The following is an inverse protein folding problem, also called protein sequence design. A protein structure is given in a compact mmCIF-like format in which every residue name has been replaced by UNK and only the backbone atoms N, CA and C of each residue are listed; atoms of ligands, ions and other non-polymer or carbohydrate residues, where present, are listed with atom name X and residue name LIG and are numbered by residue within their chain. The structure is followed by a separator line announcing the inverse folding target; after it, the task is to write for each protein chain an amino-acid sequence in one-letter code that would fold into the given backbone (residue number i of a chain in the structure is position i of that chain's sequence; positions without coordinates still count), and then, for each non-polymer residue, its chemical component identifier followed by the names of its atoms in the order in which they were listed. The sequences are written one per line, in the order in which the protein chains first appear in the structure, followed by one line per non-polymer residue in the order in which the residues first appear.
data_IF_143345434501
#
_entry.id   IF_143345434501
#
_cell.length_a   1.000
_cell.length_b   1.000
_cell.length_c   1.000
_cell.angle_alpha   90.00
_cell.angle_beta   90.00
_cell.angle_gamma   90.00
#
_symmetry.space_group_name_H-M   'P 1'
#
loop_
_entity.id
_entity.type
_entity.pdbx_description
1 polymer ?
#
# COMPACT_ATOMS: atom_id res chain seq x y z
N UNK A 1 16.01 -16.67 -9.10
CA UNK A 1 15.30 -15.98 -8.54
C UNK A 1 15.27 -14.63 -9.06
N UNK A 2 14.42 -13.87 -9.83
CA UNK A 2 14.48 -12.21 -9.92
C UNK A 2 13.11 -11.75 -8.93
N UNK A 3 13.98 -10.81 -8.42
CA UNK A 3 12.76 -10.07 -7.47
C UNK A 3 12.81 -8.57 -7.65
N UNK A 4 11.88 -8.02 -7.23
CA UNK A 4 11.80 -6.18 -7.63
C UNK A 4 11.50 -6.40 -5.33
N UNK A 5 12.37 -5.21 -5.15
CA UNK A 5 12.09 -4.64 -4.44
C UNK A 5 11.81 -3.07 -4.25
N UNK A 6 10.50 -2.59 -3.60
CA UNK A 6 9.55 -1.35 -4.12
C UNK A 6 9.44 -0.67 -2.83
N UNK A 7 9.59 0.52 -3.11
CA UNK A 7 8.94 2.00 -2.08
C UNK A 7 7.78 1.96 -2.74
N UNK A 8 6.63 2.37 -2.17
CA UNK A 8 5.26 2.75 -2.62
C UNK A 8 5.12 4.18 -2.69
N UNK A 9 6.12 4.55 -3.50
CA UNK A 9 6.24 5.74 -3.99
C UNK A 9 6.85 5.90 -5.89
N UNK A 10 6.08 6.71 -6.63
CA UNK A 10 7.07 7.24 -7.69
C UNK A 10 8.10 7.74 -8.12
N UNK A 11 8.69 8.29 -6.67
CA UNK A 11 10.20 8.99 -6.15
C UNK A 11 11.23 8.30 -6.09
N UNK A 12 11.42 7.07 -5.93
CA UNK A 12 11.89 5.67 -5.84
C UNK A 12 11.94 4.71 -6.39
N UNK A 13 13.32 4.87 -6.79
CA UNK A 13 13.71 3.81 -8.09
C UNK A 13 13.22 1.98 -7.41
N UNK A 14 12.85 1.03 -8.26
CA UNK A 14 13.00 -0.31 -8.05
C UNK A 14 14.32 -0.81 -7.94
N UNK A 15 14.62 -1.58 -6.68
CA UNK A 15 16.11 -2.25 -6.65
C UNK A 15 15.31 -3.77 -7.26
N UNK A 16 15.92 -4.21 -8.74
CA UNK A 16 15.94 -5.23 -8.85
C UNK A 16 17.28 -6.17 -8.57
N UNK A 17 16.87 -7.27 -8.70
CA UNK A 17 17.81 -8.42 -7.95
C UNK A 17 17.60 -9.83 -8.73
N UNK A 18 18.89 -10.05 -9.14
CA UNK A 18 18.76 -11.73 -9.55
C UNK A 18 19.69 -12.78 -8.53
N UNK A 19 18.92 -13.25 -7.71
CA UNK A 19 19.81 -14.14 -6.68
C UNK A 19 19.73 -15.52 -6.67
N UNK A 20 20.34 -16.47 -6.00
CA UNK A 20 19.63 -18.03 -5.42
C UNK A 20 19.52 -17.29 -3.94
N UNK A 21 18.62 -18.69 -3.68
CA UNK A 21 18.08 -18.38 -2.16
C UNK A 21 18.14 -20.42 -1.74
N UNK A 22 19.15 -20.00 -0.84
CA UNK A 22 19.13 -21.37 -0.19
C UNK A 22 18.49 -21.42 1.23
N UNK A 23 18.19 -22.31 1.60
CA UNK A 23 17.52 -22.63 2.92
C UNK A 23 17.85 -23.90 3.75
N UNK A 24 18.47 -23.83 4.64
CA UNK A 24 18.75 -25.62 5.21
C UNK A 24 18.53 -25.01 6.60
N UNK A 25 17.71 -25.96 7.68
CA UNK A 25 17.84 -26.43 8.75
C UNK A 25 19.57 -26.15 9.20
N UNK A 26 19.70 -25.64 10.56
CA UNK A 26 20.63 -25.99 11.22
C UNK A 26 20.24 -26.56 12.49
N UNK A 27 21.09 -26.74 13.93
CA UNK A 27 20.77 -27.25 14.71
C UNK A 27 19.95 -26.16 15.31
N UNK A 28 19.40 -27.43 16.51
CA UNK A 28 18.15 -26.56 17.58
C UNK A 28 17.07 -26.19 16.80
N UNK A 29 16.32 -26.74 15.70
CA UNK A 29 15.24 -26.40 14.96
C UNK A 29 15.36 -24.81 13.96
N UNK A 30 16.44 -24.23 14.00
CA UNK A 30 16.96 -22.57 13.39
C UNK A 30 16.74 -23.63 12.11
N UNK A 31 16.00 -22.62 11.09
CA UNK A 31 16.19 -22.58 9.66
C UNK A 31 16.56 -21.12 9.06
N UNK A 32 17.72 -21.38 8.53
CA UNK A 32 18.67 -20.22 7.85
C UNK A 32 17.73 -20.63 6.34
N UNK A 33 17.02 -19.06 6.01
CA UNK A 33 17.00 -18.61 4.70
C UNK A 33 17.97 -17.79 4.09
N UNK A 34 19.17 -17.75 3.02
CA UNK A 34 19.73 -16.55 2.95
C UNK A 34 19.89 -16.69 1.14
N UNK A 35 19.85 -15.46 0.59
CA UNK A 35 19.46 -15.08 -0.36
C UNK A 35 21.24 -14.35 -1.51
N UNK A 36 21.71 -14.42 -2.06
CA UNK A 36 22.86 -14.43 -2.21
C UNK A 36 22.68 -13.78 -3.90
N UNK A 37 22.92 -12.57 -4.50
CA UNK A 37 23.29 -12.11 -5.85
C UNK A 37 24.49 -13.15 -6.76
N UNK A 38 23.86 -12.97 -7.83
CA UNK A 38 24.87 -13.80 -9.09
C UNK A 38 25.77 -13.21 -9.92
N UNK A 39 25.63 -12.14 -9.51
CA UNK A 39 26.17 -11.06 -10.23
C UNK A 39 27.91 -11.42 -10.59
N UNK A 40 28.43 -12.24 -10.01
CA UNK A 40 29.97 -12.70 -9.94
C UNK A 40 30.07 -13.41 -10.67
N UNK A 41 29.28 -14.41 -10.89
CA UNK A 41 28.97 -15.69 -12.04
C UNK A 41 28.50 -15.39 -13.45
N UNK A 42 27.38 -14.18 -13.69
CA UNK A 42 26.89 -13.42 -14.91
C UNK A 42 27.53 -11.74 -14.27
N UNK A 43 28.34 -11.30 -14.74
CA UNK A 43 28.06 -10.17 -15.09
C UNK A 43 27.53 -8.84 -15.57
N UNK A 44 26.39 -8.50 -15.30
CA UNK A 44 25.71 -7.90 -16.05
C UNK A 44 26.63 -6.26 -15.84
N UNK A 45 26.37 -5.55 -17.15
CA UNK A 45 26.65 -4.70 -17.06
C UNK A 45 25.96 -3.06 -16.70
N UNK A 46 25.02 -3.24 -15.74
CA UNK A 46 23.93 -2.77 -15.45
C UNK A 46 23.84 -3.25 -13.91
N UNK A 47 23.93 -3.41 -13.07
CA UNK A 47 24.08 -4.29 -11.84
C UNK A 47 23.89 -2.85 -11.00
N UNK A 48 22.89 -2.33 -10.70
CA UNK A 48 22.49 -1.27 -10.15
C UNK A 48 21.80 -1.59 -8.65
N UNK A 49 21.65 -3.14 -8.70
CA UNK A 49 21.71 -3.61 -6.92
C UNK A 49 22.10 -4.74 -6.87
N UNK A 50 22.92 -5.52 -5.96
CA UNK A 50 24.00 -6.45 -5.79
C UNK A 50 23.41 -6.69 -4.50
N UNK A 51 22.83 -7.77 -4.41
CA UNK A 51 22.68 -8.87 -3.08
C UNK A 51 23.52 -9.40 -2.31
N UNK A 52 24.43 -8.73 -1.13
CA UNK A 52 25.21 -9.96 -0.46
C UNK A 52 24.36 -11.05 0.34
N UNK A 53 25.03 -11.68 1.06
CA UNK A 53 24.27 -12.66 1.98
C UNK A 53 23.78 -11.87 2.92
N UNK A 54 22.30 -11.60 2.20
CA UNK A 54 20.88 -11.65 3.15
C UNK A 54 19.66 -12.52 3.30
N UNK A 55 19.05 -12.09 4.04
CA UNK A 55 17.46 -13.30 4.23
C UNK A 55 17.22 -13.19 6.12
N UNK A 56 16.91 -14.26 6.25
CA UNK A 56 16.62 -14.64 7.86
C UNK A 56 16.90 -15.92 8.97
N UNK A 57 16.71 -16.25 9.93
CA UNK A 57 17.02 -16.74 10.89
C UNK A 57 15.61 -17.02 11.50
N UNK A 58 15.48 -18.30 11.35
CA UNK A 58 14.16 -18.32 11.98
C UNK A 58 14.26 -19.28 12.58
N UNK A 59 13.86 -19.45 14.34
CA UNK A 59 13.92 -20.53 15.25
C UNK A 59 12.72 -20.25 15.97
N UNK A 60 12.46 -21.84 15.88
CA UNK A 60 11.14 -22.34 16.62
C UNK A 60 11.59 -21.97 18.32
N UNK A 61 10.20 -21.78 18.82
CA UNK A 61 10.54 -21.20 20.26
C UNK A 61 9.34 -22.16 21.38
N UNK A 62 9.52 -22.66 22.46
CA UNK A 62 9.06 -23.73 23.31
C UNK A 62 7.50 -23.03 23.59
N UNK A 63 7.45 -21.54 22.94
CA UNK A 63 5.84 -20.81 23.43
C UNK A 63 5.02 -20.92 22.10
N UNK A 64 5.12 -22.22 21.07
CA UNK A 64 4.70 -22.32 19.67
C UNK A 64 4.97 -20.77 18.79
N UNK A 65 5.66 -20.00 18.95
CA UNK A 65 6.30 -18.70 18.27
C UNK A 65 7.33 -19.02 17.25
N UNK A 66 7.63 -18.47 16.49
CA UNK A 66 8.97 -18.29 15.98
C UNK A 66 9.89 -16.55 16.04
N UNK A 67 11.32 -16.97 16.72
CA UNK A 67 11.77 -16.00 16.73
C UNK A 67 12.21 -15.52 14.83
N UNK A 68 11.90 -14.89 14.53
CA UNK A 68 12.69 -14.01 13.10
C UNK A 68 13.86 -13.14 13.59
N UNK A 69 15.16 -13.27 12.76
CA UNK A 69 16.21 -12.55 12.76
C UNK A 69 16.22 -12.48 11.81
N UNK A 70 16.13 -11.04 10.89
CA UNK A 70 16.56 -10.71 9.52
C UNK A 70 17.99 -9.92 9.49
N UNK A 71 18.38 -9.91 8.06
CA UNK A 71 20.12 -9.40 7.64
C UNK A 71 19.63 -8.85 6.54
N UNK A 72 20.07 -7.60 5.90
CA UNK A 72 19.68 -7.09 4.86
C UNK A 72 21.25 -6.27 4.56
N UNK A 73 21.95 -7.31 3.75
CA UNK A 73 23.22 -6.78 3.30
C UNK A 73 22.96 -6.25 1.62
N UNK A 74 22.40 -5.16 1.50
CA UNK A 74 22.52 -4.63 -0.10
C UNK A 74 23.68 -3.63 -0.41
N UNK A 75 24.05 -3.68 -2.24
CA UNK A 75 25.24 -2.47 -2.24
C UNK A 75 24.27 -2.17 -3.35
N UNK A 76 23.80 -0.94 -3.46
CA UNK A 76 22.99 0.09 -4.30
C UNK A 76 23.37 1.29 -5.03
N UNK A 77 23.71 1.83 -6.44
CA UNK A 77 23.14 2.64 -6.59
C UNK A 77 21.87 3.63 -6.39
N UNK A 78 21.97 4.51 -5.68
CA UNK A 78 20.90 5.25 -4.73
C UNK A 78 20.59 6.67 -5.50
N UNK A 79 21.85 6.86 -6.91
CA UNK A 79 22.42 7.99 -7.56
C UNK A 79 20.42 8.72 -7.92
N UNK A 80 19.76 7.63 -8.46
CA UNK A 80 17.76 7.67 -8.79
C UNK A 80 17.03 8.64 -7.82
N UNK A 81 17.48 7.97 -6.59
CA UNK A 81 16.26 8.30 -5.72
C UNK A 81 16.70 9.74 -5.06
N UNK A 82 14.92 10.49 -5.32
CA UNK A 82 14.54 11.71 -5.83
C UNK A 82 15.29 12.20 -3.95
N UNK A 83 15.24 13.59 -4.06
CA UNK A 83 15.79 13.85 -2.75
C UNK A 83 15.01 14.19 -1.71
N UNK A 84 13.61 14.20 -1.73
CA UNK A 84 12.27 13.79 -0.52
C UNK A 84 13.20 12.36 -0.10
N UNK A 85 13.04 11.46 -0.94
CA UNK A 85 13.07 10.36 -0.33
C UNK A 85 14.61 9.85 -0.05
N UNK A 86 15.65 10.71 -0.15
CA UNK A 86 17.35 10.31 0.13
C UNK A 86 17.57 9.90 1.71
N UNK A 87 16.86 10.66 2.60
CA UNK A 87 17.03 10.25 3.97
C UNK A 87 16.53 8.87 4.30
N UNK A 88 15.16 8.88 3.81
CA UNK A 88 14.55 7.24 4.46
C UNK A 88 15.49 5.96 3.77
N UNK A 89 16.03 6.83 2.11
CA UNK A 89 16.60 5.61 1.95
C UNK A 89 17.96 5.23 2.36
N UNK A 90 18.81 6.36 2.72
CA UNK A 90 19.85 6.29 2.75
C UNK A 90 20.13 5.96 4.47
N UNK A 91 19.28 6.51 5.22
CA UNK A 91 19.38 5.66 6.78
C UNK A 91 18.82 4.42 6.96
N UNK A 92 18.50 3.48 5.37
CA UNK A 92 17.99 1.90 5.91
C UNK A 92 16.31 1.91 6.24
N UNK A 93 15.72 2.55 6.36
CA UNK A 93 14.43 2.75 6.68
C UNK A 93 13.51 2.17 5.43
N UNK A 94 13.76 2.44 4.68
CA UNK A 94 13.01 2.68 2.86
C UNK A 94 12.91 0.58 2.87
N UNK A 95 14.61 0.40 2.48
CA UNK A 95 14.92 -1.06 2.35
C UNK A 95 15.51 -1.83 3.54
N UNK A 96 16.09 -1.57 4.65
CA UNK A 96 16.18 -2.56 5.52
C UNK A 96 15.29 -3.95 6.52
N UNK A 97 16.30 -4.15 6.96
CA UNK A 97 15.93 -5.40 7.83
C UNK A 97 14.45 -5.14 8.66
N UNK A 98 14.47 -3.96 9.39
CA UNK A 98 12.85 -3.42 10.14
C UNK A 98 11.93 -3.31 9.50
N UNK A 99 11.91 -3.38 7.78
CA UNK A 99 10.60 -2.94 7.03
C UNK A 99 10.56 -4.57 6.48
N UNK A 100 11.41 -5.18 6.68
CA UNK A 100 10.92 -6.89 5.68
C UNK A 100 10.21 -7.76 7.15
N UNK A 101 11.00 -7.25 8.57
CA UNK A 101 10.65 -8.08 9.65
C UNK A 101 9.02 -7.47 10.09
N UNK A 102 8.90 -6.14 9.71
CA UNK A 102 7.15 -5.35 9.74
C UNK A 102 6.28 -6.01 8.87
N UNK A 103 7.14 -5.97 7.74
CA UNK A 103 6.24 -6.53 6.53
C UNK A 103 6.04 -8.11 6.52
N UNK A 104 6.50 -8.50 7.55
CA UNK A 104 6.78 -10.22 7.82
C UNK A 104 5.34 -10.60 8.41
N UNK A 105 5.60 -9.89 9.94
CA UNK A 105 4.81 -9.61 11.47
C UNK A 105 3.23 -9.34 10.69
N UNK A 106 3.03 -8.11 9.67
CA UNK A 106 1.56 -7.65 9.32
C UNK A 106 1.20 -8.72 8.41
N UNK A 107 1.86 -9.82 7.72
CA UNK A 107 1.30 -11.07 6.42
C UNK A 107 0.83 -12.26 8.02
N UNK A 108 1.97 -11.91 9.37
CA UNK A 108 1.42 -12.92 9.83
C UNK A 108 0.06 -12.84 11.26
N UNK A 109 0.10 -11.72 11.26
CA UNK A 109 -0.74 -10.82 11.24
C UNK A 109 -2.57 -11.43 10.66
N UNK A 110 -2.38 -11.27 9.39
CA UNK A 110 -3.23 -11.27 7.91
C UNK A 110 -3.32 -12.88 8.46
N UNK A 111 -3.11 -13.37 8.28
CA UNK A 111 -3.10 -15.10 8.18
C UNK A 111 -3.74 -15.63 9.63
N UNK A 112 -3.42 -15.09 10.31
CA UNK A 112 -4.03 -15.38 11.71
C UNK A 112 -5.52 -14.97 11.98
N UNK A 113 -5.58 -13.60 11.19
CA UNK A 113 -6.98 -13.12 10.86
C UNK A 113 -7.41 -14.00 10.55
N UNK A 114 -7.42 -14.52 8.88
CA UNK A 114 -8.02 -14.92 7.98
C UNK A 114 -8.07 -17.18 8.73
N UNK A 115 -7.41 -17.50 9.93
CA UNK A 115 -7.78 -18.50 10.20
C UNK A 115 -8.53 -18.35 11.62
N UNK A 116 -8.59 -17.29 12.44
CA UNK A 116 -9.70 -17.09 13.30
C UNK A 116 -11.22 -17.56 13.17
N UNK A 117 -11.75 -18.60 14.11
CA UNK A 117 -12.59 -18.86 14.17
C UNK A 117 -13.83 -18.70 15.02
N UNK A 118 -13.41 -17.79 15.78
CA UNK A 118 -13.83 -17.25 17.19
C UNK A 118 -14.30 -15.74 17.02
N UNK A 119 -15.19 -14.95 16.59
CA UNK A 119 -15.73 -13.88 16.35
C UNK A 119 -16.82 -13.32 17.39
N UNK A 120 -16.29 -12.14 18.30
CA UNK A 120 -17.27 -11.69 18.86
C UNK A 120 -18.55 -11.22 18.69
N UNK A 121 -19.21 -11.84 18.63
CA UNK A 121 -20.83 -11.61 18.51
C UNK A 121 -21.52 -10.19 18.65
N UNK A 122 -20.74 -9.42 19.53
CA UNK A 122 -21.14 -8.30 20.20
C UNK A 122 -21.47 -6.65 19.55
N UNK A 123 -20.35 -6.72 18.50
CA UNK A 123 -20.35 -5.24 17.87
C UNK A 123 -20.82 -4.95 16.47
N UNK A 124 -21.77 -4.09 16.11
CA UNK A 124 -22.26 -3.59 15.00
C UNK A 124 -21.95 -3.49 14.48
N UNK A 125 -22.03 -4.32 13.22
CA UNK A 125 -20.81 -4.14 11.85
C UNK A 125 -19.99 -5.51 11.67
N UNK A 126 -20.04 -6.29 12.85
CA UNK A 126 -19.48 -7.67 12.46
C UNK A 126 -20.12 -8.34 11.46
N UNK A 127 -19.25 -9.09 10.56
CA UNK A 127 -19.53 -9.86 9.48
C UNK A 127 -19.83 -10.87 9.95
N UNK A 128 -20.99 -12.07 10.71
CA UNK A 128 -20.88 -12.78 10.84
C UNK A 128 -20.80 -14.61 10.57
N UNK A 129 -21.02 -14.39 8.82
CA UNK A 129 -20.66 -14.80 8.03
C UNK A 129 -19.19 -15.29 7.78
N UNK A 130 -18.96 -16.70 8.33
CA UNK A 130 -17.01 -16.98 8.51
C UNK A 130 -16.66 -17.35 6.69
N UNK A 131 -17.28 -17.85 6.05
CA UNK A 131 -16.76 -17.61 4.64
C UNK A 131 -17.08 -16.59 4.01
N UNK A 132 -18.01 -15.52 4.51
CA UNK A 132 -17.85 -14.52 3.59
C UNK A 132 -16.35 -13.51 4.27
N UNK A 133 -16.73 -13.17 5.05
CA UNK A 133 -15.29 -13.39 6.65
C UNK A 133 -13.82 -13.08 5.56
N UNK A 134 -14.00 -14.55 5.06
CA UNK A 134 -12.38 -14.93 4.76
C UNK A 134 -12.45 -14.52 3.01
N UNK A 135 -13.94 -14.54 2.29
CA UNK A 135 -13.71 -13.95 0.55
C UNK A 135 -13.83 -12.67 0.95
N UNK A 136 -13.96 -11.37 1.71
CA UNK A 136 -13.73 -10.76 2.36
C UNK A 136 -12.48 -9.92 2.54
N UNK A 137 -11.46 -11.09 3.26
CA UNK A 137 -10.12 -10.50 3.59
C UNK A 137 -9.45 -11.10 2.09
N UNK A 138 -9.40 -11.57 1.27
CA UNK A 138 -9.08 -12.14 0.16
C UNK A 138 -8.79 -11.02 -1.18
N UNK A 139 -10.60 -10.30 -1.07
CA UNK A 139 -10.71 -9.42 -1.89
C UNK A 139 -9.73 -7.95 -1.38
N UNK A 140 -9.39 -7.95 0.03
CA UNK A 140 -8.72 -6.63 0.25
C UNK A 140 -7.46 -7.32 0.04
N UNK A 141 -7.44 -8.45 0.15
CA UNK A 141 -5.67 -8.41 -0.07
C UNK A 141 -5.24 -8.34 -1.78
N UNK A 142 -6.22 -8.50 -2.49
CA UNK A 142 -5.85 -8.31 -4.12
C UNK A 142 -6.16 -6.98 -4.45
N UNK A 143 -7.08 -6.47 -3.67
CA UNK A 143 -7.11 -5.00 -3.70
C UNK A 143 -5.83 -3.69 -3.49
N UNK A 144 -4.56 -4.34 -2.30
CA UNK A 144 -3.69 -3.98 -1.49
C UNK A 144 -2.81 -4.50 -2.39
N UNK A 145 -2.57 -5.95 -3.37
CA UNK A 145 -1.67 -6.13 -4.36
C UNK A 145 -1.97 -5.37 -5.87
N UNK A 146 -3.32 -5.11 -6.28
CA UNK A 146 -3.27 -4.26 -7.66
C UNK A 146 -2.70 -3.00 -6.70
N UNK A 147 -3.10 -2.33 -5.65
CA UNK A 147 -2.35 -1.26 -5.69
C UNK A 147 -1.07 -0.92 -5.73
N UNK A 148 0.18 -2.23 -5.16
CA UNK A 148 1.54 -2.27 -4.81
C UNK A 148 1.65 -1.75 -6.41
N UNK A 149 1.05 -2.81 -7.34
CA UNK A 149 1.87 -3.03 -8.81
C UNK A 149 0.92 -1.86 -9.56
N UNK A 150 0.08 -0.70 -9.41
CA UNK A 150 -0.27 0.25 -9.99
C UNK A 150 0.74 1.69 -9.77
N UNK A 151 1.35 1.30 -8.17
CA UNK A 151 2.23 2.77 -7.54
C UNK A 151 3.85 2.40 -8.12
N UNK A 152 4.02 1.02 -8.01
CA UNK A 152 5.18 0.75 -8.27
C UNK A 152 5.69 1.40 -9.89
N UNK A 153 6.96 1.61 -9.28
CA UNK A 153 8.08 1.70 -10.53
C UNK A 153 8.54 0.41 -11.29
N UNK A 154 7.76 -0.73 -11.80
CA UNK A 154 8.30 -1.86 -12.11
C UNK A 154 8.65 -1.52 -13.62
N UNK A 155 9.47 -2.30 -14.01
CA UNK A 155 9.95 -1.89 -15.34
C UNK A 155 9.34 -3.23 -16.65
N UNK A 156 8.68 -3.88 -15.72
CA UNK A 156 7.63 -4.59 -16.63
C UNK A 156 6.74 -3.67 -17.47
N UNK A 157 6.56 -2.63 -16.94
CA UNK A 157 5.19 -1.61 -17.49
C UNK A 157 5.70 -0.33 -17.50
N UNK A 158 5.60 0.14 -19.20
CA UNK A 158 5.97 1.42 -19.47
C UNK A 158 5.35 2.62 -18.59
N UNK A 159 6.37 3.40 -17.62
CA UNK A 159 5.73 4.85 -17.06
C UNK A 159 6.15 5.68 -18.51
N UNK A 160 4.94 6.85 -17.88
CA UNK A 160 5.39 8.02 -18.74
C UNK A 160 5.39 9.20 -17.77
N UNK A 161 6.21 9.61 -17.42
CA UNK A 161 6.34 10.68 -16.49
C UNK A 161 5.93 12.39 -17.27
N UNK A 162 4.71 12.80 -16.88
CA UNK A 162 3.93 13.98 -17.70
C UNK A 162 4.42 15.16 -16.69
N UNK A 163 5.48 15.77 -16.97
CA UNK A 163 5.52 16.76 -16.04
C UNK A 163 4.87 18.11 -15.73
N UNK A 164 3.78 18.35 -15.12
CA UNK A 164 3.77 19.62 -14.73
C UNK A 164 4.58 20.78 -14.35
N UNK A 165 4.15 22.16 -14.51
CA UNK A 165 5.02 23.17 -14.20
C UNK A 165 5.21 23.27 -13.38
N UNK A 166 5.14 22.58 -11.76
CA UNK A 166 4.88 23.04 -10.98
C UNK A 166 6.15 21.22 -9.34
N UNK A 167 6.37 21.66 -8.47
CA UNK A 167 6.99 20.71 -8.04
C UNK A 167 6.74 19.54 -7.55
N UNK A 168 5.52 18.67 -7.57
CA UNK A 168 5.00 17.73 -7.21
C UNK A 168 4.93 16.58 -8.84
N UNK A 169 5.83 16.43 -9.38
CA UNK A 169 5.88 15.41 -10.64
C UNK A 169 4.47 14.41 -10.30
N UNK A 170 3.87 14.39 -11.02
CA UNK A 170 2.81 13.44 -11.16
C UNK A 170 3.07 12.16 -11.99
N UNK A 171 3.22 11.03 -11.81
CA UNK A 171 3.73 9.74 -12.80
C UNK A 171 2.34 9.31 -13.13
N UNK A 172 2.10 8.76 -15.02
CA UNK A 172 0.87 8.46 -15.19
C UNK A 172 1.68 7.30 -15.98
N UNK A 173 0.88 5.75 -15.90
CA UNK A 173 1.16 4.93 -16.70
C UNK A 173 -0.37 4.39 -17.00
N UNK A 174 -0.30 3.83 -18.28
CA UNK A 174 -1.43 3.50 -19.35
C UNK A 174 -1.10 1.74 -18.92
N UNK A 175 -2.12 1.16 -18.86
CA UNK A 175 -2.82 -0.30 -19.04
C UNK A 175 -3.86 -0.68 -19.48
N UNK A 176 -3.33 -1.32 -20.83
CA UNK A 176 -4.73 -2.15 -21.28
C UNK A 176 -5.55 -3.27 -20.40
N UNK A 177 -6.87 -3.47 -20.24
CA UNK A 177 -7.07 -4.57 -19.33
C UNK A 177 -7.92 -5.45 -20.46
N UNK A 178 -7.75 -6.09 -20.70
CA UNK A 178 -8.36 -7.46 -21.40
C UNK A 178 -8.04 -8.48 -21.16
N UNK A 179 -9.46 -9.43 -20.70
CA UNK A 179 -9.30 -10.98 -20.40
C UNK A 179 -8.72 -11.15 -18.59
N UNK A 180 -8.49 -9.79 -17.91
CA UNK A 180 -7.89 -9.71 -16.65
C UNK A 180 -9.22 -10.12 -15.82
N UNK A 181 -9.39 -11.45 -15.07
CA UNK A 181 -10.07 -11.16 -14.08
C UNK A 181 -10.33 -10.62 -12.97
N UNK A 182 -10.81 -10.03 -12.16
CA UNK A 182 -11.27 -8.73 -11.35
C UNK A 182 -10.84 -7.31 -11.19
N UNK A 183 -10.49 -6.99 -12.51
CA UNK A 183 -10.61 -5.86 -13.46
C UNK A 183 -11.26 -5.62 -14.41
N UNK A 184 -12.00 -4.26 -14.43
CA UNK A 184 -12.78 -4.25 -14.98
C UNK A 184 -12.01 -4.16 -16.68
N UNK A 185 -12.87 -4.63 -17.75
CA UNK A 185 -12.27 -4.60 -19.42
C UNK A 185 -11.86 -2.99 -19.40
N UNK A 186 -10.82 -3.04 -19.95
CA UNK A 186 -10.59 -1.34 -21.12
C UNK A 186 -9.47 -1.21 -20.69
N UNK A 187 -9.39 0.22 -20.61
CA UNK A 187 -7.73 1.53 -20.63
C UNK A 187 -8.21 1.59 -19.36
N UNK A 188 -7.02 1.54 -18.34
CA UNK A 188 -6.60 1.86 -16.86
C UNK A 188 -5.68 2.89 -17.04
N UNK A 189 -5.95 4.08 -16.35
CA UNK A 189 -4.79 4.60 -15.57
C UNK A 189 -3.99 4.31 -14.37
N UNK A 190 -3.32 4.51 -13.97
CA UNK A 190 -2.37 4.30 -12.79
C UNK A 190 -1.98 5.75 -12.80
N UNK A 191 -2.10 6.48 -11.97
CA UNK A 191 -1.70 7.67 -11.43
C UNK A 191 -1.15 7.87 -9.95
N UNK A 192 0.61 8.55 -9.73
CA UNK A 192 0.87 8.37 -8.70
C UNK A 192 1.74 9.96 -8.34
N UNK A 193 1.56 10.44 -7.37
CA UNK A 193 2.55 11.20 -6.87
C UNK A 193 2.92 11.74 -5.36
N UNK A 194 3.84 11.75 -5.47
CA UNK A 194 4.72 11.81 -3.63
C UNK A 194 4.83 13.79 -2.90
N UNK A 195 5.09 13.62 -1.86
CA UNK A 195 5.06 15.05 -1.26
C UNK A 195 5.20 14.69 0.12
N UNK A 196 6.18 15.80 1.03
CA UNK A 196 6.07 15.80 2.16
C UNK A 196 4.98 16.61 3.42
N UNK A 197 4.85 16.37 4.15
CA UNK A 197 3.98 16.91 4.99
C UNK A 197 4.47 17.17 6.41
N UNK A 198 4.67 18.51 6.99
CA UNK A 198 5.11 18.54 8.58
C UNK A 198 3.99 17.99 9.61
N UNK A 199 3.55 17.03 9.29
CA UNK A 199 2.71 16.38 10.19
C UNK A 199 3.10 14.47 10.42
N UNK A 200 3.15 14.24 11.65
CA UNK A 200 3.53 12.97 12.31
C UNK A 200 2.20 11.82 10.92
N UNK A 201 3.35 10.70 10.75
CA UNK A 201 3.00 9.14 10.24
C UNK A 201 1.47 9.01 10.71
N UNK A 202 1.68 8.69 12.01
CA UNK A 202 0.70 8.21 12.61
C UNK A 202 -1.01 9.05 12.58
N UNK A 203 -0.76 10.21 12.85
CA UNK A 203 -1.57 11.40 12.43
C UNK A 203 -2.07 11.60 11.57
N UNK A 204 -1.38 11.46 10.22
CA UNK A 204 -2.01 11.59 8.37
C UNK A 204 -2.45 10.36 8.53
N UNK A 205 -2.33 8.86 8.90
CA UNK A 205 -2.95 7.81 9.29
C UNK A 205 -4.37 7.56 9.72
N UNK A 206 -4.53 7.76 11.00
CA UNK A 206 -5.39 8.47 11.33
C UNK A 206 -6.64 9.26 10.89
N UNK A 207 -6.54 10.36 10.32
CA UNK A 207 -6.89 11.37 9.68
C UNK A 207 -7.46 11.03 8.10
N UNK A 208 -6.60 9.99 7.27
CA UNK A 208 -6.76 9.48 6.53
C UNK A 208 -7.95 8.02 5.81
N UNK A 209 -7.74 7.59 7.12
CA UNK A 209 -8.50 6.07 7.46
C UNK A 209 -10.32 6.22 7.96
N UNK A 210 -10.55 7.74 8.82
CA UNK A 210 -11.23 8.01 9.09
C UNK A 210 -12.33 8.25 8.30
N UNK A 211 -13.71 7.89 8.67
CA UNK A 211 -15.06 7.87 8.01
C UNK A 211 -15.49 9.46 7.99
N UNK A 212 -15.25 9.67 9.07
CA UNK A 212 -15.51 10.94 9.16
C UNK A 212 -15.13 12.07 8.67
N UNK A 213 -13.67 12.35 8.41
CA UNK A 213 -12.73 12.80 7.65
C UNK A 213 -12.97 12.61 6.29
N UNK A 214 -13.34 11.90 5.88
CA UNK A 214 -13.17 11.39 4.41
C UNK A 214 -13.41 12.49 3.52
N UNK A 215 -15.03 13.27 3.79
CA UNK A 215 -15.17 14.22 2.92
C UNK A 215 -14.39 15.28 2.64
N UNK A 216 -13.59 15.73 3.65
CA UNK A 216 -12.35 16.89 3.29
C UNK A 216 -11.77 16.62 2.08
N UNK A 217 -11.08 15.53 2.03
CA UNK A 217 -10.28 14.86 1.29
C UNK A 217 -10.67 13.99 -0.06
N UNK A 218 -11.66 13.42 -0.12
CA UNK A 218 -12.66 12.40 -0.87
C UNK A 218 -12.82 13.22 -2.01
N UNK A 219 -12.80 13.60 -3.08
CA UNK A 219 -13.49 14.42 -4.24
C UNK A 219 -14.61 13.30 -4.65
N UNK A 220 -14.41 12.02 -4.83
CA UNK A 220 -15.06 11.08 -5.46
C UNK A 220 -16.31 10.77 -4.55
N UNK A 221 -16.48 11.14 -3.01
CA UNK A 221 -17.54 10.87 -2.15
C UNK A 221 -17.85 12.21 -2.26
N UNK A 222 -18.02 12.83 -3.54
CA UNK A 222 -19.09 14.25 -3.69
C UNK A 222 -19.70 15.45 -2.51
N UNK A 223 -18.96 15.10 -0.96
CA UNK A 223 -19.08 15.30 0.33
C UNK A 223 -20.42 14.69 0.71
N UNK A 224 -20.57 13.77 0.27
CA UNK A 224 -21.39 12.65 1.00
C UNK A 224 -21.01 12.35 2.40
N UNK A 225 -21.79 12.18 3.50
CA UNK A 225 -21.80 11.32 4.70
C UNK A 225 -21.26 9.79 4.28
N UNK A 226 -19.92 9.84 5.20
CA UNK A 226 -19.33 8.14 5.00
C UNK A 226 -19.74 6.95 6.10
N UNK A 227 -20.44 6.21 5.83
CA UNK A 227 -20.80 5.49 6.88
C UNK A 227 -19.89 4.14 7.30
N UNK A 228 -19.16 3.22 8.14
CA UNK A 228 -18.88 2.17 8.24
C UNK A 228 -20.22 0.95 8.50
N UNK A 229 -20.05 0.26 7.65
CA UNK A 229 -21.50 -1.05 7.77
C UNK A 229 -20.53 -2.02 8.34
N UNK A 230 -19.47 -2.69 7.92
CA UNK A 230 -18.75 -3.22 8.37
C UNK A 230 -17.21 -3.53 8.49
N UNK A 231 -16.95 -4.57 9.65
CA UNK A 231 -14.66 -4.42 9.86
C UNK A 231 -14.62 -5.10 10.25
N UNK A 232 -13.36 -5.82 9.75
CA UNK A 232 -12.79 -6.96 10.18
C UNK A 232 -11.22 -6.62 10.70
N UNK A 233 -10.94 -7.15 11.80
CA UNK A 233 -9.63 -6.48 12.48
C UNK A 233 -8.85 -7.06 11.80
N UNK A 234 -7.70 -6.74 11.61
CA UNK A 234 -6.58 -7.47 10.57
C UNK A 234 -5.14 -7.48 11.49
N UNK A 235 -4.71 -7.53 12.50
CA UNK A 235 -4.08 -7.25 13.31
C UNK A 235 -4.31 -6.83 14.88
N UNK A 236 -2.80 -6.24 15.43
CA UNK A 236 -2.98 -5.87 17.13
C UNK A 236 -3.18 -4.56 17.29
N UNK A 237 -2.69 -3.79 15.95
CA UNK A 237 -2.98 -2.33 16.01
C UNK A 237 -4.24 -2.29 16.16
N UNK A 238 -5.60 -1.12 16.78
CA UNK A 238 -6.53 -0.94 16.24
C UNK A 238 -7.02 -0.46 14.70
N UNK A 239 -5.78 0.08 14.38
CA UNK A 239 -5.90 0.66 12.51
C UNK A 239 -5.39 -0.66 11.99
N UNK A 240 -5.36 -1.68 12.11
CA UNK A 240 -5.58 -2.28 10.92
C UNK A 240 -6.82 -3.18 10.92
N UNK A 241 -7.41 -3.31 9.76
CA UNK A 241 -8.82 -3.48 9.73
C UNK A 241 -9.12 -3.37 8.25
N UNK A 242 -10.39 -4.21 8.04
CA UNK A 242 -10.67 -4.08 6.12
C UNK A 242 -12.19 -3.85 6.69
N UNK A 243 -12.73 -2.41 6.28
CA UNK A 243 -13.82 -2.09 6.42
C UNK A 243 -14.33 -1.74 5.38
N UNK A 244 -15.96 -1.53 5.27
CA UNK A 244 -17.25 -1.35 4.19
C UNK A 244 -17.81 -0.41 4.45
N UNK A 245 -17.68 0.70 3.64
CA UNK A 245 -17.69 1.95 3.70
C UNK A 245 -19.02 2.22 2.53
N UNK A 246 -20.50 2.98 3.12
CA UNK A 246 -21.34 3.54 2.73
C UNK A 246 -21.15 4.91 2.46
N UNK A 247 -20.91 5.89 1.14
CA UNK A 247 -21.47 6.79 1.46
C UNK A 247 -22.44 7.31 1.27
N UNK A 248 -23.52 8.24 2.21
CA UNK A 248 -24.77 8.37 2.01
C UNK A 248 -24.93 10.00 1.82
N UNK A 249 -25.67 10.12 0.23
CA UNK A 249 -26.06 11.63 -0.17
C UNK A 249 -27.02 11.61 -0.11
N UNK A 250 -27.34 13.02 -0.26
CA UNK A 250 -29.01 13.56 -0.21
C UNK A 250 -29.93 12.68 -1.41
N UNK A 251 -29.23 12.25 -2.64
CA UNK A 251 -29.94 11.89 -3.71
C UNK A 251 -29.66 9.81 -3.58
N UNK A 252 -29.33 9.29 -3.23
CA UNK A 252 -28.75 8.39 -2.47
C UNK A 252 -29.67 7.33 -2.43
N UNK A 253 -30.64 7.15 -2.86
CA UNK A 253 -31.94 5.89 -3.51
C UNK A 253 -30.92 4.61 -4.43
N UNK A 254 -30.05 5.36 -4.81
CA UNK A 254 -29.48 4.54 -6.27
C UNK A 254 -28.02 4.77 -6.32
N UNK A 255 -27.35 4.75 -5.14
CA UNK A 255 -25.78 4.24 -4.94
C UNK A 255 -25.06 2.84 -5.33
N UNK A 256 -25.10 2.56 -6.40
CA UNK A 256 -24.98 0.54 -6.12
C UNK A 256 -23.86 0.45 -5.90
N UNK A 257 -22.88 1.44 -5.25
CA UNK A 257 -21.22 1.02 -5.21
C UNK A 257 -21.13 1.31 -3.60
N UNK A 258 -20.48 0.50 -3.23
CA UNK A 258 -19.49 1.05 -1.75
C UNK A 258 -17.96 0.85 -1.63
N UNK A 259 -17.77 1.05 -0.85
CA UNK A 259 -16.36 1.34 -0.70
C UNK A 259 -15.52 0.48 0.30
N UNK A 260 -14.63 -0.63 -0.36
CA UNK A 260 -14.20 -1.78 0.59
C UNK A 260 -12.27 -0.54 0.81
N UNK A 261 -12.12 -0.55 2.07
CA UNK A 261 -11.16 -0.04 2.23
C UNK A 261 -10.37 -0.98 3.01
N UNK A 262 -9.17 -0.96 3.19
CA UNK A 262 -8.10 -1.79 4.03
C UNK A 262 -6.85 -0.58 4.81
N UNK A 263 -6.99 -0.39 6.05
CA UNK A 263 -5.78 0.25 6.42
C UNK A 263 -5.14 -0.59 7.22
N UNK A 264 -3.87 -0.38 7.19
CA UNK A 264 -2.62 -0.75 8.04
C UNK A 264 -1.95 0.00 8.61
N UNK A 265 -1.07 -0.35 9.79
CA UNK A 265 0.32 0.48 10.37
C UNK A 265 1.19 -0.85 11.08
N UNK A 266 2.46 -0.24 10.25
CA UNK A 266 3.57 -1.38 10.77
C UNK A 266 4.51 0.72 11.59
N UNK A 267 5.63 0.28 12.46
CA UNK A 267 6.50 0.96 12.50
C UNK A 267 7.38 1.64 11.65
N UNK A 268 7.24 1.31 10.00
CA UNK A 268 8.00 1.58 9.14
C UNK A 268 7.26 2.13 8.23
N UNK A 269 5.63 1.90 8.07
CA UNK A 269 5.19 1.94 7.32
C UNK A 269 3.68 2.19 7.46
N UNK A 270 2.38 3.14 6.93
CA UNK A 270 1.36 2.84 6.55
C UNK A 270 0.72 2.72 5.34
N UNK A 271 -0.82 2.68 5.14
CA UNK A 271 -1.23 2.40 4.42
C UNK A 271 -2.53 2.56 4.74
N UNK A 272 -3.29 2.92 3.74
CA UNK A 272 -4.84 3.49 3.42
C UNK A 272 -5.41 3.00 2.28
N UNK A 273 -5.87 1.63 1.72
CA UNK A 273 -6.16 1.56 0.31
C UNK A 273 -7.37 1.40 0.18
N UNK A 274 -7.99 2.20 -0.67
CA UNK A 274 -9.65 1.68 -0.93
C UNK A 274 -9.92 0.66 -2.55
N UNK A 275 -11.04 0.50 -2.92
CA UNK A 275 -11.53 0.78 -4.19
C UNK A 275 -13.63 0.54 -3.97
N UNK A 276 -14.03 1.17 -5.03
CA UNK A 276 -15.15 1.16 -5.13
C UNK A 276 -15.88 -0.94 -5.16
N UNK A 277 -16.75 -1.10 -5.02
CA UNK A 277 -17.03 -2.11 -5.96
C UNK A 277 -18.79 -1.87 -5.48
N UNK A 278 -19.03 -3.00 -6.65
CA UNK A 278 -20.55 -2.79 -6.81
C UNK A 278 -21.04 -3.87 -5.98
N UNK A 279 -22.85 -3.31 -5.03
CA UNK A 279 -23.38 -3.93 -4.08
C UNK A 279 -23.50 -5.35 -4.20
N UNK A 280 -24.12 -5.38 -5.51
CA UNK A 280 -23.89 -7.10 -5.89
C UNK A 280 -23.47 -7.63 -5.81
N UNK A 281 -21.81 -7.61 -6.42
CA UNK A 281 -20.88 -8.15 -6.30
C UNK A 281 -20.50 -8.44 -4.81
N UNK A 282 -20.34 -7.39 -4.18
CA UNK A 282 -20.37 -7.47 -2.53
C UNK A 282 -21.23 -8.54 -1.81
N UNK A 283 -22.12 -8.42 -1.66
CA UNK A 283 -23.26 -9.24 -1.67
C UNK A 283 -22.39 -10.73 -1.93
N UNK A 284 -22.31 -11.28 -3.04
CA UNK A 284 -21.53 -12.37 -3.48
C UNK A 284 -20.34 -12.61 -2.73
N UNK A 285 -19.50 -11.96 -3.23
CA UNK A 285 -18.68 -12.04 -1.40
C UNK A 285 -18.94 -12.54 -0.01
N UNK A 286 -19.96 -11.50 0.49
CA UNK A 286 -20.12 -11.15 2.01
C UNK A 286 -20.88 -12.61 1.96
N UNK A 287 -21.46 -13.77 0.81
CA UNK A 287 -21.69 -14.60 1.35
C UNK A 287 -21.03 -16.37 1.06
N UNK A 288 -19.48 -15.51 0.86
CA UNK A 288 -18.55 -16.72 0.62
C UNK A 288 -18.39 -17.01 -1.05
N UNK A 289 -18.78 -16.02 -1.56
CA UNK A 289 -18.49 -16.12 -3.41
C UNK A 289 -16.92 -15.50 -3.53
N UNK A 290 -16.84 -16.16 -4.69
CA UNK A 290 -15.14 -16.27 -5.18
C UNK A 290 -14.83 -14.26 -4.98
N UNK A 291 -13.83 -14.08 -4.84
CA UNK A 291 -13.57 -12.61 -5.03
C UNK A 291 -12.62 -12.51 -6.09
N UNK A 292 -12.31 -13.96 -6.71
CA UNK A 292 -10.98 -13.41 -7.99
C UNK A 292 -12.01 -12.73 -9.25
N UNK A 293 -13.53 -12.57 -9.47
CA UNK A 293 -13.97 -12.44 -10.10
C UNK A 293 -14.35 -11.02 -10.10
N UNK A 294 -14.49 -10.26 -8.96
CA UNK A 294 -15.05 -9.24 -8.58
C UNK A 294 -14.24 -7.85 -9.55
N UNK A 295 -14.65 -6.75 -10.45
CA UNK A 295 -13.98 -5.58 -10.81
C UNK A 295 -13.47 -4.67 -9.67
N UNK A 296 -12.48 -4.33 -9.53
CA UNK A 296 -12.45 -3.00 -8.86
C UNK A 296 -10.74 -2.55 -9.40
N UNK A 297 -10.52 -1.60 -9.13
CA UNK A 297 -9.74 -0.34 -9.10
C UNK A 297 -9.17 0.36 -7.97
N UNK A 298 -7.87 -0.16 -7.50
CA UNK A 298 -7.31 0.28 -6.33
C UNK A 298 -7.00 2.01 -5.85
N UNK A 299 -7.48 2.71 -5.13
CA UNK A 299 -6.78 3.86 -4.68
C UNK A 299 -6.17 4.19 -3.71
N UNK A 300 -5.75 5.16 -3.33
CA UNK A 300 -5.10 4.96 -1.49
C UNK A 300 -3.96 5.77 -1.08
N UNK A 301 -3.36 5.24 -0.51
CA UNK A 301 -2.25 6.00 0.11
C UNK A 301 -0.80 5.20 0.83
N UNK A 302 0.52 5.67 0.79
CA UNK A 302 1.11 5.52 1.38
C UNK A 302 1.91 6.45 2.38
N UNK A 303 1.94 6.12 3.81
CA UNK A 303 2.69 6.92 4.60
C UNK A 303 3.99 6.35 4.79
N UNK A 304 4.91 7.34 5.03
CA UNK A 304 6.55 7.24 5.43
C UNK A 304 6.75 8.12 6.08
N UNK A 305 7.89 7.10 7.27
CA UNK A 305 8.39 8.45 8.10
C UNK A 305 9.44 8.99 7.17
N UNK A 306 9.81 10.72 7.05
CA UNK A 306 10.31 12.04 6.60
C UNK A 306 11.74 10.90 6.72
N UNK A 307 11.97 10.30 7.67
CA UNK A 307 13.66 9.80 7.85
C UNK A 307 14.51 10.89 9.18
N UNK A 308 13.81 12.14 9.08
CA UNK A 308 14.64 12.75 9.75
C UNK A 308 14.19 12.42 11.21
N UNK A 309 15.23 11.01 12.18
CA UNK A 309 15.08 10.73 13.28
C UNK A 309 16.47 11.92 13.78
N UNK A 310 15.69 12.67 14.90
CA UNK A 310 16.51 13.32 15.56
C UNK A 310 17.54 12.88 16.08
N UNK A 311 18.70 12.88 15.94
CA UNK A 311 20.06 12.41 16.16
C UNK A 311 20.22 11.94 17.40
N UNK A 312 20.61 10.56 17.86
CA UNK A 312 21.11 10.11 18.68
C UNK A 312 21.95 10.37 19.61
N UNK A 313 21.65 12.13 20.07
CA UNK A 313 22.19 12.70 21.49
C UNK A 313 21.35 12.85 22.37
N UNK A 314 21.41 11.76 23.60
CA UNK A 314 20.41 11.48 24.47
C UNK A 314 19.79 12.62 25.40
N UNK A 315 18.30 12.61 24.55
CA UNK A 315 17.43 13.12 25.74
C UNK A 315 16.01 12.80 25.06
N UNK A 316 15.36 12.06 25.72
CA UNK A 316 14.40 11.23 25.57
C UNK A 316 13.19 12.92 26.15
N UNK A 317 12.26 12.71 25.82
CA UNK A 317 10.90 13.62 25.58
C UNK A 317 11.44 14.92 25.27
N UNK A 318 11.40 15.64 23.87
CA UNK A 318 10.89 16.55 23.75
C UNK A 318 10.18 16.77 21.69
N UNK A 319 8.86 16.32 22.13
CA UNK A 319 7.95 16.39 20.68
C UNK A 319 8.49 17.43 19.38
N UNK A 320 9.52 16.81 19.18
CA UNK A 320 9.55 17.25 17.09
C UNK A 320 9.15 16.55 16.69
N UNK A 321 7.94 16.80 16.01
CA UNK A 321 6.98 16.07 15.10
C UNK A 321 7.87 16.12 13.73
N UNK A 322 8.45 14.49 13.63
CA UNK A 322 9.30 13.87 12.63
C UNK A 322 8.34 14.03 11.41
N UNK A 323 7.77 14.65 10.22
CA UNK A 323 7.44 14.96 9.09
C UNK A 323 7.30 13.50 8.83
N UNK A 324 6.07 13.41 7.48
CA UNK A 324 5.37 11.83 6.31
C UNK A 324 5.95 12.65 5.33
N UNK A 325 6.36 11.53 4.73
CA UNK A 325 6.23 11.02 3.21
C UNK A 325 4.56 10.73 3.00
N UNK A 326 4.07 11.51 2.11
CA UNK A 326 2.88 10.75 1.47
C UNK A 326 2.89 10.29 -0.14
N UNK A 327 2.70 9.22 -0.58
CA UNK A 327 2.26 8.96 -1.77
C UNK A 327 0.96 8.89 -1.92
N UNK A 328 -0.02 9.48 -3.07
CA UNK A 328 -0.89 9.24 -3.29
C UNK A 328 -0.80 8.42 -4.64
N UNK A 329 -2.31 8.00 -4.88
CA UNK A 329 -1.85 7.01 -5.72
C UNK A 329 -4.00 6.17 -6.31
N UNK A 330 -3.96 7.11 -7.49
CA UNK A 330 -5.32 6.50 -7.93
C UNK A 330 -5.09 4.83 -9.63
N UNK A 331 -6.18 4.36 -9.26
CA UNK A 331 -6.41 3.51 -10.59
C UNK A 331 -7.91 3.76 -11.13
N UNK A 332 -7.78 4.38 -12.66
CA UNK A 332 -8.84 5.04 -12.63
C UNK A 332 -9.53 4.44 -14.17
N UNK A 333 -10.59 3.54 -13.90
CA UNK A 333 -11.04 3.63 -15.50
C UNK A 333 -11.54 4.48 -16.54
N UNK A 334 -10.22 4.73 -17.83
CA UNK A 334 -10.58 6.13 -18.42
C UNK A 334 -11.58 5.77 -20.16
N UNK A 335 -11.65 4.08 -20.26
CA UNK A 335 -12.76 3.82 -21.64
C UNK A 335 -12.58 2.32 -20.86
N UNK A 336 -13.72 1.95 -21.55
CA UNK A 336 -14.41 0.64 -21.71
C UNK A 336 -13.96 -0.36 -22.59
N UNK A 337 -13.53 0.57 -23.67
CA UNK A 337 -13.36 -0.15 -25.17
C UNK A 337 -11.40 -0.64 -25.54
N UNK A 338 -11.34 -1.91 -24.76
CA UNK A 338 -8.97 -1.63 -24.74
C UNK A 338 -8.75 -1.32 -25.69
N UNK A 339 -9.28 -0.98 -27.23
CA UNK A 339 -9.14 -0.70 -28.33
C UNK A 339 -9.02 0.74 -28.60
N UNK A 340 -9.51 1.81 -27.61
CA UNK A 340 -9.65 3.26 -27.85
C UNK A 340 -8.14 3.78 -27.79
N UNK A 341 -8.51 4.78 -27.94
CA UNK A 341 -7.16 5.93 -27.89
C UNK A 341 -7.22 6.59 -26.84
N UNK A 342 -6.15 6.68 -25.88
CA UNK A 342 -6.00 7.39 -24.47
C UNK A 342 -6.18 8.69 -24.67
N UNK A 343 -6.75 9.29 -25.05
CA UNK A 343 -7.32 11.14 -24.64
C UNK A 343 -6.34 12.34 -24.07
N UNK A 344 -5.92 12.96 -24.25
CA UNK A 344 -5.26 14.18 -23.12
C UNK A 344 -5.94 14.61 -22.17
N UNK A 345 -7.74 14.34 -22.83
CA UNK A 345 -8.06 15.01 -21.37
C UNK A 345 -8.66 14.01 -20.65
N UNK A 346 -8.42 12.87 -20.73
CA UNK A 346 -8.54 11.99 -19.60
C UNK A 346 -7.10 11.91 -18.59
N UNK A 347 -6.15 11.97 -19.40
CA UNK A 347 -4.86 12.26 -18.47
C UNK A 347 -5.05 13.43 -17.66
N UNK A 348 -5.60 14.73 -18.10
CA UNK A 348 -5.58 16.12 -17.59
C UNK A 348 -6.53 15.41 -16.30
N UNK A 349 -7.63 15.25 -16.95
CA UNK A 349 -8.87 14.80 -15.33
C UNK A 349 -8.29 14.36 -14.45
N UNK A 350 -7.30 12.91 -14.52
CA UNK A 350 -6.59 12.75 -13.19
C UNK A 350 -5.66 13.39 -12.84
N UNK A 351 -4.81 13.58 -13.64
CA UNK A 351 -3.62 14.76 -13.01
C UNK A 351 -4.55 15.75 -11.91
N UNK A 352 -5.45 16.04 -12.21
CA UNK A 352 -6.08 17.33 -11.74
C UNK A 352 -7.08 16.88 -10.35
N UNK A 353 -7.91 15.78 -10.72
CA UNK A 353 -7.81 14.56 -9.45
C UNK A 353 -6.83 14.63 -8.52
N UNK A 354 -5.86 14.10 -8.90
CA UNK A 354 -4.46 14.25 -7.76
C UNK A 354 -4.33 15.54 -7.46
N UNK A 355 -4.26 16.14 -8.25
CA UNK A 355 -3.16 17.66 -7.23
C UNK A 355 -4.31 18.03 -6.66
N UNK A 356 -6.05 18.43 -6.62
CA UNK A 356 -6.69 18.78 -5.86
C UNK A 356 -7.31 17.70 -4.63
N UNK A 357 -7.43 16.56 -4.35
CA UNK A 357 -6.87 15.32 -3.48
C UNK A 357 -5.55 15.83 -2.64
N UNK A 358 -4.59 15.86 -2.84
CA UNK A 358 -3.43 16.32 -2.52
C UNK A 358 -3.57 18.08 -1.96
N UNK A 359 -4.24 18.98 -2.74
CA UNK A 359 -4.30 20.45 -2.26
C UNK A 359 -5.15 20.27 -0.76
N UNK A 360 -6.55 19.57 -0.68
CA UNK A 360 -7.14 18.71 0.54
C UNK A 360 -6.92 18.41 1.65
N UNK A 361 -6.01 17.28 1.02
CA UNK A 361 -5.25 16.50 2.80
C UNK A 361 -4.23 17.99 2.99
N UNK A 362 -3.67 18.73 2.25
CA UNK A 362 -2.62 19.51 2.66
C UNK A 362 -3.42 20.76 3.79
N UNK A 363 -4.54 21.28 3.02
CA UNK A 363 -5.50 22.03 3.75
C UNK A 363 -6.14 21.42 5.00
N UNK A 364 -6.48 20.28 5.30
CA UNK A 364 -7.00 19.94 6.44
C UNK A 364 -6.61 19.76 7.63
N UNK A 365 -5.01 19.45 6.80
CA UNK A 365 -3.81 18.79 8.10
C UNK A 365 -3.08 19.95 8.35
N UNK A 366 -3.25 21.15 7.56
CA UNK A 366 -2.34 21.74 7.93
C UNK A 366 -3.83 23.10 9.11
N UNK A 367 -4.65 23.30 9.07
CA UNK A 367 -5.90 23.77 9.73
C UNK A 367 -5.85 22.71 11.12
N UNK A 368 -5.88 22.00 11.09
CA UNK A 368 -5.62 21.05 12.99
C UNK A 368 -4.24 21.27 13.40
N UNK A 369 -3.23 22.26 13.02
CA UNK A 369 -2.33 22.39 13.28
C UNK A 369 -1.99 24.24 14.40
N UNK A 370 -3.22 24.63 14.12
CA UNK A 370 -3.26 25.97 14.42
C UNK A 370 -3.85 26.34 15.85
#
# INVERSE_FOLDING_TARGET
MTAEFQVLSPLVPTRESYYVRYCKQHAEGTWAVVDVSLDTIRPSPTVRCRRRPSGCLIQEMPNGYSKVTWVEHVEVDDGGVHNLYKQLVSSGHAFGARRWVSTLDRQCERLASLMASNIPTGDVGVITNQDGRKSMLKLAERMVISFCGGVSASTAHTWTTLSGTGADDVRVMTRKSVDDPGRPPGIVLSAATSFWLPVSPKRVFDFLRDEHSRSEWDILSNGGAVQEMAHIANGRDPGNCVSLLRVNSANSSQSNMLILQESCTDPTASFVIYAPVDIVAMNVVLNGGDPDYVALLPSGFAILPDGMTVTDVGMADSGGSSGSLLTVAFQILVDSVPTAKLSLGSVATVNNLIACTVERIKASLSCDNA
#
